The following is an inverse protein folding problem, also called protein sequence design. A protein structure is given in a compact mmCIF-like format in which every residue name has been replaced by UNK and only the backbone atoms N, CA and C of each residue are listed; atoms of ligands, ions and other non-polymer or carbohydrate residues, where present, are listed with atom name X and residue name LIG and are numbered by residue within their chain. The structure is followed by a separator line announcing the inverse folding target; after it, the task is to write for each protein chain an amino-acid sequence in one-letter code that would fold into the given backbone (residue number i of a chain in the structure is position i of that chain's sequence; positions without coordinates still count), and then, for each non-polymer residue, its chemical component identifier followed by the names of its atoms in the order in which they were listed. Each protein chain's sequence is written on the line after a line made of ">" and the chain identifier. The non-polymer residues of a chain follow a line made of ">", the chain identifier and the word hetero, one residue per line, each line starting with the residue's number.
data_IF_629278958100
#
_entry.id   IF_629278958100
#
_cell.length_a   1.000
_cell.length_b   1.000
_cell.length_c   1.000
_cell.angle_alpha   90.00
_cell.angle_beta   90.00
_cell.angle_gamma   90.00
#
_symmetry.space_group_name_H-M   'P 1'
#
loop_
_entity.id
_entity.type
_entity.pdbx_description
1 polymer ?
#
# COMPACT_ATOMS: atom_id res chain seq x y z
N UNK A 1 2.86 4.36 -7.17
CA UNK A 1 2.27 5.70 -6.34
C UNK A 1 2.79 6.75 -7.45
N UNK A 2 2.04 7.86 -6.97
CA UNK A 2 2.49 9.42 -7.99
C UNK A 2 3.05 9.37 -6.83
N UNK A 3 4.05 11.19 -7.26
CA UNK A 3 4.52 11.69 -6.62
C UNK A 3 3.50 12.73 -5.35
N UNK A 4 2.66 12.91 -5.57
CA UNK A 4 1.87 13.51 -4.60
C UNK A 4 1.15 12.16 -3.83
N UNK A 5 0.95 11.36 -4.44
CA UNK A 5 0.44 10.11 -2.93
C UNK A 5 1.97 10.20 -1.87
N UNK A 6 2.97 10.52 -2.90
CA UNK A 6 4.21 10.06 -1.88
C UNK A 6 4.65 11.17 -0.83
N UNK A 7 4.21 12.59 -1.63
CA UNK A 7 4.28 13.24 -0.42
C UNK A 7 3.38 13.52 0.54
N UNK A 8 2.12 13.25 0.12
CA UNK A 8 1.41 13.26 1.40
C UNK A 8 1.66 11.62 2.40
N UNK A 9 2.14 10.86 2.00
CA UNK A 9 2.65 9.41 2.28
C UNK A 9 4.01 10.25 3.75
N UNK A 10 4.54 10.63 3.10
CA UNK A 10 5.66 11.38 3.57
C UNK A 10 5.11 12.41 5.07
N UNK A 11 4.36 13.63 4.52
CA UNK A 11 3.58 14.30 5.70
C UNK A 11 3.02 13.31 6.41
N UNK A 12 2.43 12.89 5.93
CA UNK A 12 1.50 12.68 7.42
C UNK A 12 1.53 11.07 7.82
N UNK A 13 2.95 10.23 7.32
CA UNK A 13 3.46 9.03 8.02
C UNK A 13 2.44 8.07 7.87
N UNK A 14 1.60 8.20 6.75
CA UNK A 14 0.82 6.69 6.80
C UNK A 14 0.75 7.03 5.46
N UNK A 15 -0.25 5.33 5.81
CA UNK A 15 -0.21 5.12 3.86
C UNK A 15 -1.57 5.95 3.76
N UNK A 16 -1.57 5.95 2.20
CA UNK A 16 -2.55 6.88 1.07
C UNK A 16 -3.37 6.43 0.88
N UNK A 17 -4.54 6.56 0.86
CA UNK A 17 -5.85 5.07 0.26
C UNK A 17 -5.60 5.31 -1.33
N UNK A 18 -5.60 4.43 -1.97
CA UNK A 18 -5.59 3.69 -3.62
C UNK A 18 -7.39 4.47 -3.94
N UNK A 19 -7.85 4.06 -5.46
CA UNK A 19 -9.15 3.79 -5.18
C UNK A 19 -9.85 2.73 -5.27
N UNK A 20 -11.02 2.41 -4.61
CA UNK A 20 -12.00 2.04 -4.32
C UNK A 20 -11.51 1.52 -2.77
N UNK A 21 -11.20 2.50 -1.93
CA UNK A 21 -10.47 2.06 -0.46
C UNK A 21 -9.41 1.38 -0.30
N UNK A 22 -8.75 0.68 -1.27
CA UNK A 22 -7.44 0.21 -1.38
C UNK A 22 -6.06 0.11 -2.00
N UNK A 23 -5.24 -0.15 -1.30
CA UNK A 23 -3.76 0.37 -1.88
C UNK A 23 -3.09 -1.01 -2.22
N UNK A 24 -2.78 -1.14 -3.22
CA UNK A 24 -1.94 -2.58 -3.58
C UNK A 24 -0.70 -2.51 -3.56
N UNK A 25 -0.10 -3.59 -2.69
CA UNK A 25 1.49 -3.33 -2.48
C UNK A 25 2.33 -4.99 -2.86
N UNK A 26 3.85 -4.72 -2.96
CA UNK A 26 4.28 -6.32 -2.87
C UNK A 26 5.01 -6.41 -2.72
N UNK A 27 5.93 -7.30 -2.26
CA UNK A 27 6.80 -7.88 -1.22
C UNK A 27 7.48 -8.42 -1.84
N UNK A 28 7.33 -8.67 -3.43
CA UNK A 28 8.45 -9.54 -4.40
C UNK A 28 9.80 -8.26 -5.00
N UNK A 29 9.58 -7.04 -4.46
CA UNK A 29 10.30 -6.60 -4.78
C UNK A 29 10.05 -5.28 -6.05
N UNK A 30 11.05 -4.48 -6.55
CA UNK A 30 11.01 -3.75 -7.74
C UNK A 30 10.71 -4.54 -9.21
N UNK A 31 10.74 -6.08 -9.50
CA UNK A 31 10.38 -6.24 -10.33
C UNK A 31 8.93 -6.74 -10.74
N UNK A 32 8.24 -6.27 -9.82
CA UNK A 32 6.37 -6.29 -9.96
C UNK A 32 6.36 -4.73 -10.41
N UNK A 33 6.90 -4.20 -9.52
CA UNK A 33 6.96 -2.95 -9.75
C UNK A 33 6.96 -2.47 -11.88
N UNK A 34 8.06 -2.81 -12.34
CA UNK A 34 8.42 -2.42 -13.52
C UNK A 34 7.78 -2.89 -14.56
N UNK A 35 7.07 -4.14 -14.14
CA UNK A 35 5.70 -4.86 -15.32
C UNK A 35 4.30 -3.82 -15.02
N UNK A 36 3.84 -3.66 -13.74
CA UNK A 36 2.93 -3.24 -13.38
C UNK A 36 2.09 -2.12 -13.36
N UNK A 37 3.38 -1.01 -13.19
CA UNK A 37 3.74 0.52 -12.66
C UNK A 37 3.25 1.25 -13.75
N UNK A 38 2.34 2.26 -14.05
CA UNK A 38 2.52 3.59 -15.40
C UNK A 38 3.50 3.94 -14.93
N UNK A 39 3.72 5.02 -16.48
CA UNK A 39 4.27 5.98 -16.43
C UNK A 39 4.45 6.96 -15.57
N UNK A 40 5.58 7.45 -15.14
CA UNK A 40 5.22 8.66 -14.08
C UNK A 40 5.15 7.80 -12.60
N UNK A 41 5.33 6.61 -12.41
CA UNK A 41 5.34 6.13 -10.87
C UNK A 41 6.19 6.43 -10.19
N UNK A 42 6.32 6.36 -8.94
CA UNK A 42 7.91 6.43 -7.86
C UNK A 42 7.43 4.67 -7.63
N UNK A 43 8.69 4.19 -6.96
CA UNK A 43 8.40 2.90 -6.37
C UNK A 43 9.34 3.36 -5.13
N UNK A 44 8.49 2.83 -4.13
CA UNK A 44 8.98 3.14 -3.01
C UNK A 44 8.41 2.44 -1.41
N UNK A 45 9.51 1.89 -0.97
CA UNK A 45 9.85 0.56 0.05
C UNK A 45 9.56 1.58 1.36
N UNK A 46 8.56 0.63 2.20
CA UNK A 46 7.97 1.28 3.77
C UNK A 46 7.78 0.02 4.50
N UNK A 47 8.03 0.31 5.75
CA UNK A 47 7.11 -0.34 6.76
C UNK A 47 6.14 -0.24 6.91
N UNK A 48 5.18 -1.28 7.32
CA UNK A 48 3.94 -1.36 7.96
C UNK A 48 4.05 -2.62 8.39
N UNK A 49 2.96 -2.52 9.69
CA UNK A 49 2.47 -3.45 10.07
C UNK A 49 1.47 -4.65 9.72
N UNK A 50 2.15 -6.07 9.51
CA UNK A 50 1.50 -7.19 8.60
C UNK A 50 0.20 -7.63 8.93
N UNK A 51 -0.37 -7.08 10.07
CA UNK A 51 -1.34 -7.54 10.61
C UNK A 51 -2.86 -6.17 9.68
N UNK A 52 -2.23 -5.23 8.89
CA UNK A 52 -2.98 -4.67 8.71
C UNK A 52 -2.55 -5.14 6.64
N UNK A 53 -2.17 -5.63 6.55
CA UNK A 53 -1.93 -6.41 5.23
C UNK A 53 -3.00 -7.58 5.15
N UNK A 54 -3.83 -7.41 4.04
CA UNK A 54 -4.26 -8.71 3.17
C UNK A 54 -4.10 -8.77 2.20
N UNK A 55 -4.72 -10.37 1.69
CA UNK A 55 -3.77 -10.74 0.31
C UNK A 55 -4.42 -10.66 -0.55
N UNK A 56 -3.40 -10.53 -1.80
CA UNK A 56 -3.38 -9.19 -3.19
C UNK A 56 -3.63 -10.19 -3.74
N UNK A 57 -4.53 -11.34 -4.25
CA UNK A 57 -5.51 -12.02 -5.14
C UNK A 57 -3.79 -13.26 -5.58
N UNK A 58 -2.72 -13.22 -5.75
CA UNK A 58 -1.36 -13.81 -6.03
C UNK A 58 0.07 -13.89 -4.49
N UNK A 59 0.31 -15.01 -4.27
CA UNK A 59 1.49 -14.81 -3.47
C UNK A 59 2.18 -13.33 -3.65
N UNK A 60 3.17 -12.91 -2.57
CA UNK A 60 3.65 -11.50 -2.23
C UNK A 60 2.95 -10.43 -2.68
N UNK A 61 1.42 -10.36 -3.28
CA UNK A 61 0.83 -9.35 -3.51
C UNK A 61 0.27 -9.21 -2.18
N UNK A 62 -0.30 -7.94 -1.97
CA UNK A 62 -1.18 -7.72 -0.80
C UNK A 62 -1.79 -6.16 -0.94
N UNK A 63 -2.82 -6.23 -0.06
CA UNK A 63 -3.95 -5.15 -0.24
C UNK A 63 -3.77 -4.15 1.12
N UNK A 64 -3.33 -3.43 1.56
CA UNK A 64 -3.95 -2.24 2.46
C UNK A 64 -5.37 -1.66 2.08
N UNK A 65 -6.28 -1.73 3.10
CA UNK A 65 -7.40 -1.12 3.32
C UNK A 65 -7.78 -0.17 3.91
N UNK A 66 -8.53 0.92 3.33
CA UNK A 66 -8.97 2.14 3.47
C UNK A 66 -10.06 2.39 4.51
N UNK A 67 -10.65 3.15 4.78
CA UNK A 67 -12.08 3.06 5.49
C UNK A 67 -13.10 3.47 4.49
N UNK A 68 -12.60 3.82 2.73
CA UNK A 68 -13.56 3.87 2.03
C UNK A 68 -13.76 2.45 1.08
N UNK A 69 -12.82 1.07 1.59
CA UNK A 69 -13.35 0.33 1.28
C UNK A 69 -14.24 -0.68 1.74
N UNK A 70 -14.31 -1.94 0.31
CA UNK A 70 -16.01 -2.89 0.71
C UNK A 70 -15.87 -3.15 1.98
N UNK A 71 -17.01 -3.38 2.56
CA UNK A 71 -17.36 -4.12 4.22
C UNK A 71 -16.89 -5.23 4.24
N UNK A 72 -16.60 -6.13 3.35
CA UNK A 72 -15.95 -7.64 3.19
C UNK A 72 -14.35 -7.52 3.63
N UNK A 73 -14.22 -6.34 2.88
CA UNK A 73 -11.98 -6.08 3.31
C UNK A 73 -11.81 -5.53 4.81
N UNK A 74 -13.26 -4.52 5.14
CA UNK A 74 -13.01 -4.09 6.32
C UNK A 74 -12.91 -4.82 7.37
N UNK A 75 -14.09 -5.98 7.61
CA UNK A 75 -14.13 -6.88 8.20
C UNK A 75 -12.81 -8.05 8.26
N UNK A 76 -12.31 -7.97 7.10
CA UNK A 76 -11.27 -9.20 7.12
C UNK A 76 -10.29 -8.62 7.84
N UNK A 77 -10.18 -7.02 7.62
CA UNK A 77 -8.77 -6.16 8.08
C UNK A 77 -8.86 -6.15 9.79
N UNK A 78 -10.24 -6.06 10.15
CA UNK A 78 -10.66 -6.20 11.53
C UNK A 78 -10.80 -7.03 12.33
N UNK A 79 -10.67 -8.30 11.47
CA UNK A 79 -10.53 -9.59 12.16
C UNK A 79 -9.36 -10.62 12.59
N UNK A 80 -8.60 -9.76 11.52
CA UNK A 80 -7.08 -9.77 11.77
C UNK A 80 -6.16 -8.83 12.64
N UNK A 81 -7.01 -7.77 13.13
CA UNK A 81 -6.79 -7.00 14.12
C UNK A 81 -5.83 -5.75 13.62
N UNK A 82 -6.10 -5.26 12.30
CA UNK A 82 -5.04 -4.37 11.21
C UNK A 82 -6.10 -3.16 11.63
N UNK A 83 -5.39 -2.30 11.09
CA UNK A 83 -5.41 -0.88 11.12
C UNK A 83 -5.44 -0.15 9.38
N UNK A 84 -6.62 0.66 9.51
CA UNK A 84 -6.86 1.15 8.09
C UNK A 84 -5.87 2.12 8.18
N UNK A 85 -5.03 2.25 6.97
CA UNK A 85 -4.23 3.44 7.03
C UNK A 85 -2.80 3.07 7.79
N UNK A 86 -2.26 2.08 7.87
CA UNK A 86 -1.17 2.48 9.06
C UNK A 86 -0.22 3.20 8.91
N UNK A 87 0.21 3.62 9.87
CA UNK A 87 2.13 4.09 9.90
C UNK A 87 2.74 3.70 9.29
N UNK A 88 3.27 4.18 8.11
CA UNK A 88 4.62 3.85 7.72
C UNK A 88 5.45 4.26 7.99
N UNK A 89 6.68 3.64 8.14
CA UNK A 89 7.94 3.75 8.51
C UNK A 89 8.96 3.54 7.76
N UNK A 90 9.82 4.17 7.52
CA UNK A 90 11.53 4.15 7.06
C UNK A 90 11.21 4.44 5.47
N UNK A 91 10.48 4.99 5.07
CA UNK A 91 9.95 5.72 3.42
C UNK A 91 11.63 5.84 2.59
N UNK A 92 11.14 4.71 1.94
CA UNK A 92 12.83 4.51 1.00
C UNK A 92 11.85 5.35 -0.46
N UNK A 93 12.81 5.84 -0.87
CA UNK A 93 12.24 5.94 -2.66
C UNK A 93 13.60 5.42 -3.29
N UNK A 94 13.26 4.46 -3.89
CA UNK A 94 14.26 3.40 -4.88
C UNK A 94 14.42 3.95 -6.46
N UNK A 95 13.12 3.68 -6.73
CA UNK A 95 13.42 4.27 -8.82
C UNK A 95 12.25 4.75 -8.98
N UNK A 96 12.43 5.14 -9.94
CA UNK A 96 11.13 6.01 -10.73
C UNK A 96 10.95 5.84 -12.45
N UNK A 97 9.85 5.42 -13.12
CA UNK A 97 9.43 5.09 -14.02
C UNK A 97 9.31 6.27 -15.01
#
# INVERSE_FOLDING_TARGET
>A
MSADELAQMQNTNRVVQGGGGQTFISTNGIADFKGAAPKDSVYVEFDVPANSLLQGGKDGWFKMIGPDAGKSQQFLLNKQGGEYLPAIKGIEVLDKK
#
